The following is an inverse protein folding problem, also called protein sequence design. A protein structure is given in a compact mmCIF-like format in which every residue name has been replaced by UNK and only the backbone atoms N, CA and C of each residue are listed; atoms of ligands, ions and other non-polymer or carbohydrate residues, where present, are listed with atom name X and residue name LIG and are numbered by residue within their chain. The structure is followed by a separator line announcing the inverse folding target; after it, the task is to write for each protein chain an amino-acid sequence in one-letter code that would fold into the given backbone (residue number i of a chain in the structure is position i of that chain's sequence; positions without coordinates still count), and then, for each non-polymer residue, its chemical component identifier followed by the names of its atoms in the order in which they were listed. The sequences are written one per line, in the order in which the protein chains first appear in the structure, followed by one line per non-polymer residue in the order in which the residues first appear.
data_IF_204816310470
#
_entry.id   IF_204816310470
#
_cell.length_a   1.000
_cell.length_b   1.000
_cell.length_c   1.000
_cell.angle_alpha   90.00
_cell.angle_beta   90.00
_cell.angle_gamma   90.00
#
_symmetry.space_group_name_H-M   'P 1'
#
loop_
_entity.id
_entity.type
_entity.pdbx_description
1 polymer ?
#
# COMPACT_ATOMS: atom_id res chain seq x y z
N UNK A 1 -14.73 -2.72 -20.06
CA UNK A 1 -14.05 -3.47 -18.74
C UNK A 1 -15.01 -3.82 -17.52
N UNK A 2 -14.80 -4.73 -17.53
CA UNK A 2 -15.79 -5.10 -15.42
C UNK A 2 -15.01 -5.36 -14.71
N UNK A 3 -15.46 -5.18 -13.96
CA UNK A 3 -15.15 -4.87 -12.38
C UNK A 3 -16.17 -6.12 -11.79
N UNK A 4 -15.34 -6.89 -10.59
CA UNK A 4 -16.31 -7.54 -9.72
C UNK A 4 -16.52 -7.07 -8.28
N UNK A 5 -17.22 -6.64 -7.74
CA UNK A 5 -17.72 -5.97 -6.55
C UNK A 5 -18.07 -7.35 -5.70
N UNK A 6 -17.80 -7.09 -4.07
CA UNK A 6 -18.20 -7.85 -3.35
C UNK A 6 -19.84 -7.53 -3.00
N UNK A 7 -20.42 -8.63 -2.44
CA UNK A 7 -22.06 -8.01 -2.21
C UNK A 7 -22.50 -8.49 -1.55
N UNK A 8 -23.18 -8.37 -0.17
CA UNK A 8 -24.53 -9.47 0.58
C UNK A 8 -25.40 -9.21 0.25
N UNK A 9 -26.01 -10.45 -0.12
CA UNK A 9 -27.92 -10.43 -0.65
C UNK A 9 -28.06 -10.07 0.17
N UNK A 10 -29.75 -8.90 -0.10
CA UNK A 10 -30.38 -8.44 0.73
C UNK A 10 -32.15 -8.39 0.44
N UNK A 11 -32.17 -9.13 -0.49
CA UNK A 11 -33.78 -9.77 -1.14
C UNK A 11 -33.81 -9.77 -2.64
N UNK A 12 -34.61 -10.81 -3.20
CA UNK A 12 -35.35 -10.88 -4.29
C UNK A 12 -33.43 -10.45 -4.87
N UNK A 13 -33.19 -9.80 -6.19
CA UNK A 13 -32.65 -9.46 -7.21
C UNK A 13 -31.73 -8.15 -6.65
N UNK A 14 -31.45 -8.64 -5.33
CA UNK A 14 -30.75 -7.15 -5.07
C UNK A 14 -29.72 -6.90 -3.97
N UNK A 15 -28.76 -6.91 -3.91
CA UNK A 15 -27.51 -7.16 -3.68
C UNK A 15 -26.72 -5.57 -2.88
N UNK A 16 -26.10 -5.75 -1.70
CA UNK A 16 -25.55 -4.96 -1.24
C UNK A 16 -23.88 -4.31 -0.84
N UNK A 17 -23.72 -3.89 -1.51
CA UNK A 17 -22.33 -3.52 -2.08
C UNK A 17 -21.34 -3.40 -0.66
N UNK A 18 -19.93 -4.69 -0.95
CA UNK A 18 -19.41 -4.29 0.53
C UNK A 18 -18.01 -3.92 0.07
N UNK A 19 -17.64 -3.42 -0.92
CA UNK A 19 -16.24 -3.02 -1.52
C UNK A 19 -16.62 -1.96 -1.92
N UNK A 20 -15.48 -0.56 -2.41
CA UNK A 20 -16.19 0.29 -2.73
C UNK A 20 -15.28 0.35 -4.44
N UNK A 21 -15.80 0.76 -5.34
CA UNK A 21 -16.08 0.34 -6.75
C UNK A 21 -14.98 1.29 -7.25
N UNK A 22 -13.89 0.50 -7.56
CA UNK A 22 -12.80 1.56 -8.17
C UNK A 22 -12.54 1.59 -9.86
N UNK A 23 -13.46 0.81 -10.38
CA UNK A 23 -14.00 2.16 -12.25
C UNK A 23 -15.27 2.31 -12.12
N UNK A 24 -16.43 1.24 -11.70
CA UNK A 24 -17.19 1.85 -11.92
C UNK A 24 -18.20 3.29 -11.60
N UNK A 25 -19.09 4.03 -12.30
CA UNK A 25 -19.28 5.42 -11.99
C UNK A 25 -21.07 5.04 -11.41
N UNK A 26 -21.12 6.06 -10.68
CA UNK A 26 -22.84 6.08 -9.71
C UNK A 26 -22.92 5.03 -9.03
N UNK A 27 -22.14 4.83 -8.63
CA UNK A 27 -22.16 3.50 -7.23
C UNK A 27 -21.11 3.52 -5.99
N UNK A 28 -21.53 3.07 -4.99
CA UNK A 28 -20.90 3.59 -3.76
C UNK A 28 -20.82 2.29 -2.98
N UNK A 29 -19.43 2.19 -1.90
CA UNK A 29 -20.10 1.44 -1.05
C UNK A 29 -21.02 1.60 -0.42
N UNK A 30 -21.84 0.49 -0.01
CA UNK A 30 -23.10 0.31 0.58
C UNK A 30 -24.51 0.73 -0.31
N UNK A 31 -24.00 0.88 -1.23
CA UNK A 31 -25.42 0.79 -2.45
C UNK A 31 -25.84 -0.08 -2.53
N UNK A 32 -27.06 -0.56 -2.66
CA UNK A 32 -28.35 -1.91 -2.57
C UNK A 32 -27.99 -1.56 -4.11
N UNK A 33 -27.28 -2.40 -5.12
CA UNK A 33 -28.06 -2.64 -6.57
C UNK A 33 -28.95 -3.74 -6.56
N UNK A 34 -29.39 -3.24 -7.77
CA UNK A 34 -30.82 -4.55 -8.71
C UNK A 34 -29.71 -5.33 -9.94
N UNK A 35 -29.38 -6.79 -9.47
CA UNK A 35 -28.91 -7.71 -10.19
C UNK A 35 -29.70 -8.46 -11.09
N UNK A 36 -29.56 -8.47 -12.28
CA UNK A 36 -29.81 -10.01 -13.14
C UNK A 36 -28.61 -11.28 -13.39
N UNK A 37 -28.96 -11.80 -14.00
CA UNK A 37 -28.25 -13.89 -13.78
C UNK A 37 -29.06 -13.71 -15.42
N UNK A 38 -27.05 -13.62 -16.63
CA UNK A 38 -26.87 -14.04 -18.02
C UNK A 38 -27.33 -15.82 -17.70
N UNK A 39 -26.92 -16.39 -19.00
CA UNK A 39 -27.13 -17.85 -19.40
C UNK A 39 -26.03 -18.52 -18.43
N UNK A 40 -25.10 -17.98 -18.17
CA UNK A 40 -24.07 -18.59 -17.75
C UNK A 40 -23.65 -18.14 -16.21
N UNK A 41 -24.99 -17.85 -15.42
CA UNK A 41 -25.30 -17.77 -14.13
C UNK A 41 -24.00 -16.39 -13.68
N UNK A 42 -23.77 -15.64 -14.36
CA UNK A 42 -23.11 -14.83 -13.52
C UNK A 42 -23.88 -13.41 -13.46
N UNK A 43 -23.82 -12.82 -12.37
CA UNK A 43 -24.40 -11.59 -11.55
C UNK A 43 -23.81 -10.17 -12.33
N UNK A 44 -25.10 -10.05 -12.79
CA UNK A 44 -24.44 -8.13 -13.36
C UNK A 44 -25.33 -7.41 -12.82
N UNK A 45 -24.73 -6.17 -12.20
CA UNK A 45 -25.40 -5.04 -11.80
C UNK A 45 -25.97 -4.01 -12.63
N UNK A 46 -27.37 -4.27 -12.45
CA UNK A 46 -28.14 -3.76 -13.65
C UNK A 46 -28.13 -1.69 -13.11
N UNK A 47 -28.28 -1.59 -11.80
CA UNK A 47 -28.72 -0.13 -11.70
C UNK A 47 -28.84 -0.37 -9.80
N UNK A 48 -28.08 1.27 -9.33
CA UNK A 48 -28.42 1.57 -7.62
C UNK A 48 -29.99 1.70 -7.71
N UNK A 49 -30.81 0.69 -6.82
CA UNK A 49 -31.79 1.09 -5.90
C UNK A 49 -32.14 1.76 -4.85
N UNK A 50 -31.39 1.63 -4.40
CA UNK A 50 -31.04 2.45 -2.84
C UNK A 50 -29.28 2.66 -3.05
N UNK A 51 -29.33 4.12 -2.10
CA UNK A 51 -28.30 4.76 -1.78
C UNK A 51 -27.23 4.73 -0.55
N UNK A 52 -26.35 3.88 -0.24
CA UNK A 52 -25.94 3.91 0.76
C UNK A 52 -25.61 5.16 1.34
N UNK A 53 -24.94 5.71 2.02
CA UNK A 53 -24.51 6.51 3.29
C UNK A 53 -23.37 7.19 2.66
N UNK A 54 -22.21 6.47 1.97
CA UNK A 54 -21.22 6.72 1.76
C UNK A 54 -20.68 7.80 -0.01
N UNK A 55 -20.11 8.16 0.07
CA UNK A 55 -19.23 9.50 -1.02
C UNK A 55 -17.96 8.98 -1.26
N UNK A 56 -17.76 8.94 -2.85
CA UNK A 56 -16.94 7.70 -3.06
C UNK A 56 -16.01 8.77 -4.35
N UNK A 57 -14.71 9.26 -3.87
CA UNK A 57 -13.58 9.81 -5.20
C UNK A 57 -13.10 9.02 -5.29
N UNK A 58 -12.60 9.17 -6.94
CA UNK A 58 -10.90 8.09 -7.00
C UNK A 58 -10.13 9.17 -7.35
N UNK A 59 -8.84 9.01 -6.72
CA UNK A 59 -7.86 9.64 -6.96
C UNK A 59 -6.55 8.82 -7.57
N UNK A 60 -6.10 9.88 -8.47
CA UNK A 60 -4.54 9.26 -9.48
C UNK A 60 -3.85 10.06 -8.82
N UNK A 61 -2.05 9.47 -8.63
CA UNK A 61 -0.99 10.14 -8.32
C UNK A 61 -0.55 9.82 -9.92
N UNK A 62 -0.02 11.23 -10.27
CA UNK A 62 0.27 11.30 -11.42
C UNK A 62 1.95 10.69 -11.67
N UNK A 63 2.51 10.53 -10.56
CA UNK A 63 3.99 10.29 -10.34
C UNK A 63 3.83 8.88 -9.48
N UNK A 64 4.48 7.97 -9.77
CA UNK A 64 4.70 6.57 -8.56
C UNK A 64 5.28 7.58 -8.24
N UNK A 65 5.91 8.68 -7.95
CA UNK A 65 6.99 8.97 -6.58
C UNK A 65 5.87 8.96 -5.42
N UNK A 66 6.38 9.08 -3.98
CA UNK A 66 6.03 8.98 -2.40
C UNK A 66 4.76 9.58 -2.39
N UNK A 67 4.05 9.70 -2.68
CA UNK A 67 2.45 10.25 -2.23
C UNK A 67 1.72 9.58 -1.56
N UNK A 68 1.87 8.37 -2.16
CA UNK A 68 0.86 7.36 -1.04
C UNK A 68 0.50 7.26 0.53
N UNK A 69 1.60 7.52 0.87
CA UNK A 69 1.59 7.42 2.58
C UNK A 69 0.85 8.32 3.48
N UNK A 70 1.02 9.40 2.24
CA UNK A 70 0.48 11.13 2.96
C UNK A 70 -1.04 11.56 2.54
N UNK A 71 -1.20 10.58 0.93
CA UNK A 71 -2.68 10.48 0.81
C UNK A 71 -3.55 9.83 1.98
N UNK A 72 -2.96 8.45 1.93
CA UNK A 72 -3.43 7.82 2.92
C UNK A 72 -3.85 8.13 4.59
N UNK A 73 -2.48 9.10 5.05
CA UNK A 73 -2.73 9.81 6.70
C UNK A 73 -4.07 10.69 6.38
N UNK A 74 -3.17 11.51 5.26
CA UNK A 74 -4.48 12.65 5.15
C UNK A 74 -5.70 11.96 4.69
N UNK A 75 -6.46 11.20 4.00
CA UNK A 75 -7.63 10.58 4.27
C UNK A 75 -7.87 10.21 5.93
N UNK A 76 -7.27 9.23 6.32
CA UNK A 76 -7.64 8.80 7.70
C UNK A 76 -7.45 9.51 8.46
N UNK A 77 -6.94 10.79 8.61
CA UNK A 77 -6.96 11.92 9.42
C UNK A 77 -8.25 12.81 9.32
N UNK A 78 -9.11 12.66 8.18
CA UNK A 78 -10.10 13.16 7.79
C UNK A 78 -11.25 12.19 8.53
N UNK A 79 -11.48 11.01 8.46
CA UNK A 79 -12.28 9.96 8.99
C UNK A 79 -12.73 9.17 8.02
N UNK A 80 -12.00 9.65 6.49
CA UNK A 80 -12.84 8.48 5.73
C UNK A 80 -11.77 6.70 4.95
N UNK A 81 -12.08 6.07 4.64
CA UNK A 81 -11.07 4.99 4.25
C UNK A 81 -10.73 5.20 2.73
N UNK A 82 -9.24 4.07 2.42
CA UNK A 82 -8.68 4.26 1.65
C UNK A 82 -8.39 2.94 0.71
N UNK A 83 -8.58 2.72 -0.22
CA UNK A 83 -8.20 1.52 -0.78
C UNK A 83 -7.66 1.77 -1.99
N UNK A 84 -6.67 1.11 -1.96
CA UNK A 84 -5.13 1.28 -3.04
C UNK A 84 -5.27 -0.07 -4.28
N UNK A 85 -4.89 0.44 -5.49
CA UNK A 85 -4.94 -0.38 -6.87
C UNK A 85 -3.77 0.00 -7.32
N UNK A 86 -2.38 -0.70 -6.73
CA UNK A 86 -1.36 -0.72 -6.72
C UNK A 86 -0.74 0.84 -6.33
N UNK A 87 0.28 1.76 -6.48
CA UNK A 87 0.78 2.33 -6.14
C UNK A 87 0.18 3.97 -6.65
N UNK A 88 -0.90 3.87 -7.62
CA UNK A 88 -1.10 5.24 -8.32
C UNK A 88 -2.18 5.45 -7.73
N UNK A 89 -3.32 4.22 -8.02
CA UNK A 89 -4.61 4.50 -7.90
C UNK A 89 -5.47 4.64 -6.64
N UNK A 90 -6.35 5.37 -6.30
CA UNK A 90 -7.12 4.87 -5.38
C UNK A 90 -8.14 5.08 -4.93
N UNK A 91 -9.02 4.48 -4.07
CA UNK A 91 -10.62 4.75 -4.27
C UNK A 91 -10.67 4.88 -2.65
N UNK A 92 -11.33 6.45 -2.34
CA UNK A 92 -11.47 7.20 -1.14
C UNK A 92 -12.95 7.09 -1.23
N UNK A 93 -13.72 6.76 0.42
CA UNK A 93 -14.42 6.52 0.70
C UNK A 93 -14.74 7.35 1.74
N UNK A 94 -15.92 7.82 1.47
CA UNK A 94 -16.14 9.47 3.01
C UNK A 94 -17.62 8.59 3.27
N UNK A 95 -17.83 8.68 4.55
CA UNK A 95 -19.41 7.69 5.28
C UNK A 95 -19.73 9.41 5.86
N UNK A 96 -19.49 10.33 6.13
CA UNK A 96 -20.92 11.15 6.78
C UNK A 96 -20.12 12.66 5.70
N UNK A 97 -21.36 13.18 5.13
CA UNK A 97 -21.15 14.45 3.87
C UNK A 97 -19.73 15.21 4.48
N UNK A 98 -19.47 16.16 5.73
CA UNK A 98 -18.29 16.91 6.29
C UNK A 98 -16.99 15.90 6.09
N UNK A 99 -16.64 15.11 6.27
CA UNK A 99 -15.41 14.27 5.91
C UNK A 99 -15.74 14.50 4.30
N UNK A 100 -16.55 14.31 3.50
CA UNK A 100 -16.44 14.07 2.50
C UNK A 100 -16.03 15.85 1.73
N UNK A 101 -16.90 16.84 2.18
CA UNK A 101 -16.16 18.26 1.84
C UNK A 101 -15.00 18.73 2.33
N UNK A 102 -14.21 18.06 3.43
CA UNK A 102 -12.94 18.29 3.77
C UNK A 102 -12.14 17.66 2.74
N UNK A 103 -12.13 16.36 2.15
CA UNK A 103 -11.56 15.37 1.20
C UNK A 103 -11.29 16.03 0.27
N UNK A 104 -12.57 16.56 -0.22
CA UNK A 104 -12.43 17.69 -1.74
C UNK A 104 -11.83 18.89 -1.60
N UNK A 105 -12.29 19.53 -0.81
CA UNK A 105 -11.11 20.05 -0.34
C UNK A 105 -9.95 20.20 -0.21
N UNK A 106 -8.95 19.13 0.54
CA UNK A 106 -7.51 18.51 1.03
C UNK A 106 -7.28 18.25 -0.40
N UNK A 107 -7.92 17.43 -1.53
CA UNK A 107 -7.29 16.59 -2.56
C UNK A 107 -6.84 17.94 -3.02
N UNK A 108 -7.59 18.92 -3.63
CA UNK A 108 -7.72 20.31 -4.28
C UNK A 108 -6.58 20.78 -3.79
N UNK A 109 -6.46 21.35 -2.64
CA UNK A 109 -5.26 21.95 -2.15
C UNK A 109 -4.11 21.40 -2.28
N UNK A 110 -4.03 19.61 -2.17
CA UNK A 110 -2.79 19.12 -2.31
C UNK A 110 -2.19 19.27 -3.77
N UNK A 111 -2.82 19.62 -4.67
CA UNK A 111 -2.63 19.35 -6.00
C UNK A 111 -3.10 17.75 -6.54
N UNK A 112 -3.28 16.98 -6.14
CA UNK A 112 -4.03 15.99 -6.39
C UNK A 112 -5.11 15.86 -7.50
N UNK A 113 -4.37 14.72 -8.87
CA UNK A 113 -5.65 14.53 -9.65
C UNK A 113 -7.02 13.44 -9.15
N UNK A 114 -8.03 13.93 -9.34
CA UNK A 114 -8.80 12.76 -8.33
C UNK A 114 -10.36 13.43 -9.21
N UNK A 115 -11.36 12.47 -9.34
CA UNK A 115 -12.77 12.44 -9.52
C UNK A 115 -13.69 11.93 -8.62
N UNK A 116 -14.86 12.77 -9.28
CA UNK A 116 -16.53 11.84 -8.79
C UNK A 116 -16.62 10.81 -9.05
N UNK A 117 -17.10 9.76 -8.06
CA UNK A 117 -17.56 8.61 -8.57
C UNK A 117 -18.71 8.20 -8.61
N UNK A 118 -19.42 8.80 -7.18
CA UNK A 118 -20.71 8.98 -6.55
C UNK A 118 -21.23 9.95 -5.38
N UNK A 119 -21.66 11.41 -5.56
CA UNK A 119 -22.54 11.24 -6.65
C UNK A 119 -21.86 11.41 -8.07
N UNK A 120 -22.71 11.32 -9.11
CA UNK A 120 -21.90 11.60 -10.12
C UNK A 120 -21.66 13.04 -10.03
N UNK A 121 -20.60 13.28 -11.23
CA UNK A 121 -20.38 15.01 -11.25
C UNK A 121 -21.53 15.85 -12.06
N UNK A 122 -22.24 15.37 -12.78
CA UNK A 122 -23.21 15.95 -13.34
C UNK A 122 -24.59 16.23 -12.55
N UNK A 123 -24.47 15.04 -11.33
CA UNK A 123 -25.55 15.65 -10.34
C UNK A 123 -25.29 16.64 -9.33
N UNK A 124 -23.97 17.61 -9.38
CA UNK A 124 -23.48 18.30 -8.04
C UNK A 124 -23.85 19.73 -8.69
N UNK A 125 -24.68 20.32 -7.75
CA UNK A 125 -24.82 21.53 -7.96
C UNK A 125 -23.91 22.40 -7.93
N UNK A 126 -22.84 21.98 -7.45
CA UNK A 126 -21.80 23.05 -7.43
C UNK A 126 -20.51 21.83 -8.22
N UNK A 127 -19.93 21.10 -9.24
CA UNK A 127 -18.71 20.40 -8.86
C UNK A 127 -17.38 21.31 -8.61
N UNK A 128 -16.45 20.78 -8.05
CA UNK A 128 -15.18 21.27 -7.35
C UNK A 128 -14.48 21.45 -8.94
N UNK A 129 -14.20 22.76 -9.18
CA UNK A 129 -13.05 22.89 -10.38
C UNK A 129 -11.90 22.37 -10.53
N UNK A 130 -10.87 21.50 -9.80
CA UNK A 130 -10.17 20.97 -9.19
C UNK A 130 -10.56 19.13 -9.59
N UNK A 131 -11.76 19.07 -9.82
CA UNK A 131 -12.07 17.57 -10.35
C UNK A 131 -11.87 17.25 -11.76
N UNK A 132 -11.36 16.32 -12.13
CA UNK A 132 -10.70 15.87 -13.39
C UNK A 132 -12.00 15.94 -14.31
N UNK A 133 -11.65 16.82 -15.31
CA UNK A 133 -12.90 16.93 -16.24
C UNK A 133 -13.26 15.83 -17.34
N UNK A 134 -12.39 14.98 -17.47
CA UNK A 134 -12.66 13.69 -18.36
C UNK A 134 -11.93 12.85 -17.12
N UNK A 135 -13.05 11.70 -17.11
CA UNK A 135 -12.79 10.31 -16.15
C UNK A 135 -11.47 9.79 -16.41
N UNK A 136 -11.30 9.85 -15.26
CA UNK A 136 -9.51 9.26 -15.08
C UNK A 136 -9.43 7.76 -15.40
N UNK A 137 -8.39 7.42 -16.16
CA UNK A 137 -8.05 6.36 -16.78
C UNK A 137 -7.23 6.18 -15.82
N UNK A 138 -7.16 4.40 -15.31
CA UNK A 138 -6.20 4.04 -14.58
C UNK A 138 -5.34 3.86 -15.36
N UNK A 139 -3.94 4.20 -15.09
CA UNK A 139 -2.88 4.30 -15.97
C UNK A 139 -2.73 2.19 -16.17
N UNK A 140 -2.17 2.28 -17.38
CA UNK A 140 -1.73 1.12 -17.74
C UNK A 140 -0.91 0.41 -16.53
N UNK A 141 -0.98 -0.40 -15.67
CA UNK A 141 -0.27 -1.25 -15.17
C UNK A 141 0.88 -1.98 -15.76
N UNK A 142 1.78 -1.75 -15.57
CA UNK A 142 3.24 -2.75 -16.24
C UNK A 142 3.81 -3.36 -14.62
N UNK A 143 3.01 -4.17 -14.34
CA UNK A 143 3.28 -5.09 -13.25
C UNK A 143 4.88 -5.40 -13.16
N UNK A 144 5.79 -5.08 -14.27
CA UNK A 144 7.22 -5.22 -14.09
C UNK A 144 8.32 -4.30 -13.43
N UNK A 145 7.19 -2.73 -13.89
CA UNK A 145 7.61 -1.40 -13.54
C UNK A 145 6.78 -1.09 -12.15
N UNK A 146 5.84 -2.00 -11.64
CA UNK A 146 5.70 -0.98 -10.70
C UNK A 146 6.55 -1.51 -9.36
N UNK A 147 6.63 0.16 -8.66
CA UNK A 147 7.25 -0.42 -7.80
C UNK A 147 6.93 -0.98 -6.18
N UNK A 148 7.44 -1.65 -5.51
CA UNK A 148 7.31 -2.99 -4.52
C UNK A 148 6.74 -1.39 -3.05
N UNK A 149 5.56 -1.94 -2.38
CA UNK A 149 5.17 -1.11 -1.84
C UNK A 149 4.90 -2.06 -0.47
N UNK A 150 4.89 -0.85 0.51
CA UNK A 150 4.73 -1.51 2.04
C UNK A 150 3.35 -0.96 2.46
N UNK A 151 2.18 -1.83 2.63
CA UNK A 151 1.15 -1.63 3.36
C UNK A 151 0.63 -2.17 4.70
N UNK A 152 1.83 -2.98 4.97
CA UNK A 152 1.56 -3.23 6.58
C UNK A 152 2.82 -3.22 7.32
N UNK A 153 3.72 -2.28 6.94
CA UNK A 153 5.28 -1.54 7.70
C UNK A 153 5.00 -1.45 8.96
N UNK A 154 5.96 -2.09 9.91
CA UNK A 154 5.59 -1.95 11.25
C UNK A 154 5.83 -0.38 11.80
N UNK A 155 6.40 0.65 11.22
CA UNK A 155 6.38 2.04 11.80
C UNK A 155 5.25 2.53 10.66
N UNK A 156 4.26 2.19 10.35
CA UNK A 156 3.53 2.58 9.30
C UNK A 156 2.60 3.99 9.40
N UNK A 157 2.17 3.90 10.98
CA UNK A 157 2.12 5.43 11.77
C UNK A 157 3.05 6.43 11.98
N UNK A 158 4.45 6.25 12.25
CA UNK A 158 5.32 6.97 11.91
C UNK A 158 5.70 7.30 10.56
N UNK A 159 5.50 6.82 9.69
CA UNK A 159 5.96 7.33 8.47
C UNK A 159 5.38 8.58 7.48
N UNK A 160 6.07 9.38 7.51
CA UNK A 160 4.91 10.83 7.09
C UNK A 160 5.36 11.07 5.38
N UNK A 161 6.66 10.35 4.87
CA UNK A 161 6.78 10.32 3.55
C UNK A 161 6.88 8.80 3.43
N UNK A 162 7.17 9.00 1.87
CA UNK A 162 7.69 7.44 1.26
C UNK A 162 8.83 7.89 0.38
N UNK A 163 10.23 6.70 0.31
CA UNK A 163 10.84 7.16 -0.32
C UNK A 163 11.28 6.16 -1.26
N UNK A 164 11.93 6.62 -2.63
CA UNK A 164 12.42 5.53 -3.63
C UNK A 164 13.79 5.66 -3.71
N UNK A 165 13.82 3.22 -4.09
CA UNK A 165 15.38 2.71 -4.27
C UNK A 165 14.99 2.08 -5.05
N UNK A 166 16.05 2.47 -5.87
CA UNK A 166 16.18 1.37 -7.40
C UNK A 166 16.92 0.41 -6.41
N UNK A 167 16.29 -0.92 -6.80
CA UNK A 167 16.93 -2.36 -6.00
C UNK A 167 17.30 -2.76 -7.54
N UNK A 168 18.56 -3.46 -7.67
CA UNK A 168 18.34 -4.51 -8.75
C UNK A 168 17.80 -6.31 -8.22
N UNK A 169 17.21 -6.64 -9.13
CA UNK A 169 16.75 -7.79 -9.15
C UNK A 169 17.26 -8.50 -10.32
N UNK A 170 18.12 -9.63 -9.75
CA UNK A 170 18.80 -10.55 -10.77
C UNK A 170 19.82 -9.57 -11.58
N UNK A 171 20.82 -10.28 -12.31
CA UNK A 171 21.84 -9.78 -12.98
C UNK A 171 21.64 -8.20 -13.43
N UNK A 172 20.38 -8.10 -14.08
CA UNK A 172 19.99 -6.86 -15.20
C UNK A 172 18.75 -6.27 -14.84
N UNK A 173 17.83 -6.53 -14.17
CA UNK A 173 16.68 -6.04 -14.13
C UNK A 173 16.64 -4.42 -12.73
N UNK A 174 16.04 -3.87 -12.52
CA UNK A 174 16.46 -2.88 -11.82
C UNK A 174 14.80 -2.42 -12.00
N UNK A 175 14.56 -2.75 -10.33
CA UNK A 175 13.16 -2.53 -10.04
C UNK A 175 12.88 -1.05 -8.63
N UNK A 176 12.05 -0.23 -8.71
CA UNK A 176 11.34 0.53 -7.91
C UNK A 176 10.84 -0.31 -6.16
N UNK A 177 11.28 0.28 -5.10
CA UNK A 177 10.53 -0.45 -4.16
C UNK A 177 10.37 1.10 -3.23
N UNK A 178 9.16 1.41 -3.09
CA UNK A 178 8.67 2.39 -1.99
C UNK A 178 8.69 2.50 -0.99
N UNK A 179 9.92 2.70 -0.01
CA UNK A 179 9.97 2.47 1.25
C UNK A 179 9.28 3.93 2.43
N UNK A 180 8.32 3.73 2.86
CA UNK A 180 7.82 4.15 4.32
C UNK A 180 8.78 4.94 5.15
N UNK A 181 8.81 6.03 5.75
CA UNK A 181 9.55 7.10 6.12
C UNK A 181 9.09 8.12 6.68
N UNK A 182 9.95 8.65 8.08
CA UNK A 182 9.83 9.73 8.74
C UNK A 182 10.79 10.46 8.52
N UNK A 183 10.70 11.67 8.13
CA UNK A 183 11.58 13.00 8.10
C UNK A 183 12.35 13.37 9.68
N UNK A 184 13.53 13.35 9.81
CA UNK A 184 14.16 13.61 10.68
C UNK A 184 14.94 15.26 10.41
N UNK A 185 14.84 15.50 9.01
CA UNK A 185 15.87 16.71 9.03
C UNK A 185 15.31 17.00 7.19
N UNK A 186 15.76 18.39 7.28
CA UNK A 186 15.53 18.78 5.87
C UNK A 186 16.01 17.54 4.32
N UNK A 187 17.04 16.91 5.11
CA UNK A 187 17.63 16.05 3.71
C UNK A 187 17.77 14.30 4.48
N UNK A 188 17.04 14.33 5.78
CA UNK A 188 17.35 12.44 6.23
C UNK A 188 16.31 12.14 6.77
N UNK A 189 16.29 11.22 6.53
CA UNK A 189 15.00 10.23 7.01
C UNK A 189 15.19 8.86 7.31
N UNK A 190 14.36 8.48 8.30
CA UNK A 190 14.66 7.18 9.52
C UNK A 190 13.73 6.23 8.11
N UNK A 191 13.94 5.33 8.77
CA UNK A 191 12.82 4.16 7.38
C UNK A 191 12.24 3.74 8.09
N UNK A 192 10.65 3.46 8.63
CA UNK A 192 9.89 2.92 8.87
C UNK A 192 9.24 1.40 8.15
N UNK A 193 10.01 1.28 7.56
CA UNK A 193 9.42 -0.23 7.33
C UNK A 193 11.19 -1.38 7.26
N UNK A 194 11.03 -2.38 6.88
CA UNK A 194 11.99 -3.52 6.42
C UNK A 194 11.91 -3.58 5.21
N UNK A 195 12.79 -3.56 4.14
CA UNK A 195 12.88 -3.86 2.41
C UNK A 195 12.32 -5.13 2.15
N UNK A 196 11.92 -5.25 1.07
CA UNK A 196 11.89 -6.39 0.24
C UNK A 196 12.76 -6.69 -0.75
N UNK A 197 13.79 -5.27 -1.37
CA UNK A 197 14.26 -5.54 -2.61
C UNK A 197 15.71 -4.74 -2.35
N UNK A 198 15.88 -3.54 -1.31
CA UNK A 198 17.02 -2.87 -1.27
C UNK A 198 18.19 -3.83 -0.36
N UNK A 199 19.12 -3.44 -0.70
CA UNK A 199 20.29 -4.31 0.03
C UNK A 199 20.99 -3.22 0.85
N UNK A 200 21.37 -3.54 1.80
CA UNK A 200 22.13 -2.56 3.06
C UNK A 200 21.28 -1.75 3.65
N UNK A 201 20.31 -1.96 3.87
CA UNK A 201 19.29 -1.16 3.76
C UNK A 201 18.04 -2.06 5.27
N UNK A 202 17.50 -1.79 6.77
CA UNK A 202 16.77 -1.88 7.49
C UNK A 202 15.77 -0.88 7.99
N UNK A 203 14.75 -1.10 8.74
CA UNK A 203 14.10 -0.73 9.92
C UNK A 203 14.93 0.24 10.38
N UNK A 204 14.55 1.33 10.75
CA UNK A 204 14.89 2.62 11.42
C UNK A 204 15.96 3.59 10.83
N UNK A 205 16.73 2.99 9.70
CA UNK A 205 17.94 3.35 9.38
C UNK A 205 17.91 4.59 8.96
N UNK A 206 19.23 5.80 9.20
CA UNK A 206 19.02 7.08 8.69
C UNK A 206 19.13 7.07 7.47
N UNK A 207 18.73 7.86 6.50
CA UNK A 207 18.94 7.65 5.06
C UNK A 207 18.84 9.15 4.61
N UNK A 208 19.69 9.53 3.72
CA UNK A 208 19.84 10.94 2.64
C UNK A 208 18.95 10.68 1.90
N UNK A 209 17.96 11.87 1.03
CA UNK A 209 16.93 11.97 -0.09
C UNK A 209 17.88 12.99 -1.09
N UNK A 210 17.58 12.51 -2.03
CA UNK A 210 17.01 13.99 -2.84
C UNK A 210 16.18 14.88 -2.88
N UNK A 211 15.92 16.00 -3.54
CA UNK A 211 14.51 16.65 -4.19
C UNK A 211 13.43 16.21 -5.11
N UNK A 212 13.63 14.48 -5.18
CA UNK A 212 12.87 13.68 -6.07
C UNK A 212 12.57 12.77 -4.76
N UNK A 213 12.58 12.46 -3.74
CA UNK A 213 12.47 11.64 -2.90
C UNK A 213 13.16 10.42 -3.07
N UNK A 214 14.25 10.28 -3.61
CA UNK A 214 15.18 8.99 -3.92
C UNK A 214 16.21 9.09 -2.91
N UNK A 215 16.37 7.50 -2.29
CA UNK A 215 17.45 7.63 -1.50
C UNK A 215 19.14 7.61 -2.44
N UNK A 216 19.68 8.53 -1.54
CA UNK A 216 21.20 8.94 -1.75
C UNK A 216 22.63 7.55 -1.45
N UNK A 217 21.69 8.10 -0.17
CA UNK A 217 22.80 6.52 1.20
C UNK A 217 22.06 6.65 2.13
N UNK A 218 22.61 6.11 3.04
CA UNK A 218 21.98 5.17 4.27
C UNK A 218 23.35 5.98 4.81
N UNK A 219 22.83 7.25 5.96
CA UNK A 219 23.63 8.09 6.85
C UNK A 219 24.33 7.23 8.34
N UNK A 220 23.20 6.69 8.67
CA UNK A 220 23.42 5.78 10.02
C UNK A 220 22.70 4.15 9.66
N UNK A 221 23.15 3.60 10.39
CA UNK A 221 22.46 2.09 11.07
C UNK A 221 21.88 2.02 12.23
N UNK A 222 20.33 1.30 12.48
CA UNK A 222 19.77 1.05 13.38
C UNK A 222 20.07 0.23 14.18
N UNK A 223 21.10 -0.36 13.68
CA UNK A 223 21.60 -1.95 14.01
C UNK A 223 20.67 -2.99 14.00
N UNK A 224 19.96 -2.91 13.32
CA UNK A 224 18.78 -3.91 13.14
C UNK A 224 18.82 -4.41 11.75
N UNK A 225 18.53 -5.66 11.89
CA UNK A 225 19.06 -7.02 10.39
C UNK A 225 17.54 -7.24 9.83
N UNK A 226 17.52 -7.39 8.11
CA UNK A 226 16.84 -7.42 7.49
C UNK A 226 16.82 -8.93 6.88
N UNK A 227 15.75 -9.39 6.44
CA UNK A 227 15.83 -10.54 5.81
C UNK A 227 14.70 -10.85 4.38
N UNK A 228 14.78 -11.15 3.75
CA UNK A 228 13.95 -11.33 2.40
C UNK A 228 13.61 -13.53 2.61
N UNK A 229 12.56 -13.58 3.43
CA UNK A 229 12.20 -14.92 3.18
C UNK A 229 10.87 -15.57 2.00
N UNK A 230 10.95 -16.11 1.55
CA UNK A 230 10.26 -16.84 0.67
C UNK A 230 10.19 -18.71 1.16
N UNK A 231 8.74 -18.16 0.69
CA UNK A 231 7.88 -19.85 1.72
C UNK A 231 6.73 -20.53 0.19
N UNK A 232 7.14 -21.35 0.23
CA UNK A 232 6.98 -22.44 -0.94
C UNK A 232 6.29 -23.99 -0.16
N UNK A 233 4.79 -24.46 -0.51
CA UNK A 233 4.18 -23.58 -0.89
C UNK A 233 3.24 -22.46 -0.04
N UNK A 234 2.49 -21.29 -0.93
CA UNK A 234 1.98 -19.89 -0.75
C UNK A 234 1.28 -20.47 0.40
N UNK A 235 0.57 -21.24 0.59
CA UNK A 235 -0.83 -21.57 2.04
C UNK A 235 0.27 -21.94 2.76
N UNK A 236 1.55 -22.03 3.26
CA UNK A 236 2.67 -21.98 4.66
C UNK A 236 2.52 -20.39 4.94
N UNK A 237 2.66 -19.57 4.38
CA UNK A 237 3.02 -18.18 4.38
C UNK A 237 2.55 -17.65 5.94
N UNK A 238 1.34 -18.42 5.98
CA UNK A 238 0.58 -17.98 7.93
C UNK A 238 1.49 -18.30 8.65
N UNK A 239 1.91 -19.67 8.45
CA UNK A 239 2.65 -20.34 9.46
C UNK A 239 3.89 -20.40 9.57
N UNK A 240 4.30 -19.94 8.60
CA UNK A 240 5.18 -19.16 8.56
C UNK A 240 6.12 -17.79 9.58
N UNK A 241 4.96 -17.12 8.95
CA UNK A 241 4.92 -15.50 9.30
C UNK A 241 4.99 -15.55 11.53
N UNK A 242 3.69 -16.62 11.40
CA UNK A 242 3.39 -16.80 12.88
C UNK A 242 4.85 -17.20 13.76
N UNK A 243 5.41 -18.15 13.18
CA UNK A 243 6.78 -18.63 13.84
C UNK A 243 7.45 -17.54 14.19
N UNK A 244 7.58 -17.04 12.92
CA UNK A 244 9.09 -15.78 12.94
C UNK A 244 8.53 -14.65 13.94
N UNK A 245 6.73 -14.00 14.09
CA UNK A 245 6.64 -13.41 15.18
C UNK A 245 6.85 -13.92 16.08
N UNK A 246 6.34 -14.79 16.31
CA UNK A 246 6.82 -15.99 17.92
C UNK A 246 8.70 -16.30 18.38
N UNK A 247 9.39 -15.88 17.47
CA UNK A 247 10.48 -15.78 17.81
C UNK A 247 10.92 -14.24 17.70
N UNK A 248 10.54 -13.12 17.56
CA UNK A 248 10.68 -12.05 18.27
C UNK A 248 10.47 -11.02 16.72
N UNK A 249 10.59 -11.48 15.55
CA UNK A 249 10.62 -10.60 14.79
C UNK A 249 9.68 -9.86 14.39
N UNK A 250 9.63 -8.62 13.22
CA UNK A 250 8.68 -7.92 12.83
C UNK A 250 9.09 -8.60 11.22
N UNK A 251 7.17 -8.80 10.74
CA UNK A 251 7.44 -9.78 9.81
C UNK A 251 6.18 -8.39 8.84
N UNK A 252 6.60 -8.16 7.37
CA UNK A 252 5.63 -7.89 6.72
C UNK A 252 5.48 -8.56 5.55
N UNK A 253 4.23 -9.04 4.95
CA UNK A 253 3.93 -9.88 3.58
C UNK A 253 3.84 -9.22 2.53
N UNK A 254 3.89 -9.90 1.16
CA UNK A 254 4.37 -9.05 0.39
C UNK A 254 2.79 -9.84 -0.40
N UNK A 255 1.64 -9.65 -0.36
CA UNK A 255 0.51 -9.92 -1.13
C UNK A 255 0.76 -10.83 -2.15
N UNK A 256 0.61 -12.07 -2.00
CA UNK A 256 0.05 -13.50 -2.80
C UNK A 256 1.90 -14.41 -3.26
N UNK A 257 2.75 -13.88 -3.18
CA UNK A 257 3.68 -13.91 -3.42
C UNK A 257 4.78 -15.18 -2.67
N UNK A 258 4.20 -15.28 -1.83
CA UNK A 258 5.12 -16.28 -0.55
C UNK A 258 5.69 -15.19 0.01
N UNK A 259 6.55 -13.93 0.16
CA UNK A 259 7.68 -13.26 0.33
C UNK A 259 7.54 -12.72 1.20
N UNK A 260 8.35 -12.34 2.47
CA UNK A 260 8.14 -11.66 3.77
C UNK A 260 9.40 -10.62 3.83
N UNK A 261 9.19 -9.97 4.35
CA UNK A 261 10.15 -8.78 4.72
C UNK A 261 10.13 -9.49 6.35
N UNK A 262 11.38 -9.57 7.00
CA UNK A 262 11.33 -9.99 8.38
C UNK A 262 13.06 -9.08 8.71
N UNK A 263 11.89 -8.02 9.83
CA UNK A 263 13.20 -7.48 10.93
C UNK A 263 13.44 -7.67 11.82
N UNK A 264 14.59 -8.02 12.16
CA UNK A 264 15.07 -8.17 13.63
C UNK A 264 15.69 -7.13 14.58
N UNK A 265 15.20 -6.95 15.33
CA UNK A 265 15.21 -5.88 16.31
C UNK A 265 17.04 -5.83 17.20
N UNK A 266 17.39 -7.40 16.96
CA UNK A 266 18.59 -7.85 18.03
C UNK A 266 19.17 -9.15 17.18
N UNK A 267 20.27 -8.56 17.43
CA UNK A 267 21.44 -10.07 16.71
C UNK A 267 21.02 -11.59 17.12
N UNK A 268 20.65 -11.50 18.66
CA UNK A 268 19.87 -12.64 18.99
C UNK A 268 18.62 -12.75 18.40
N UNK A 269 17.45 -11.88 17.96
CA UNK A 269 16.65 -12.25 17.26
C UNK A 269 17.18 -12.92 15.87
N UNK A 270 17.74 -12.08 15.15
CA UNK A 270 18.60 -12.61 13.79
C UNK A 270 18.77 -13.77 13.69
N UNK A 271 19.92 -14.39 14.93
CA UNK A 271 20.73 -15.49 15.16
C UNK A 271 19.07 -16.73 15.32
N UNK A 272 18.54 -16.54 15.68
CA UNK A 272 17.11 -17.51 15.96
C UNK A 272 16.68 -17.67 14.64
N UNK A 273 15.80 -16.65 14.44
CA UNK A 273 14.87 -16.74 13.46
C UNK A 273 16.11 -17.24 12.20
N UNK A 274 17.27 -16.66 11.96
CA UNK A 274 17.96 -17.51 10.84
C UNK A 274 18.05 -19.02 11.28
N UNK A 275 18.44 -19.89 12.49
CA UNK A 275 18.88 -21.09 12.91
C UNK A 275 17.71 -21.80 12.76
N UNK A 276 16.10 -20.97 12.88
CA UNK A 276 14.77 -21.86 12.76
C UNK A 276 14.78 -21.97 10.81
N UNK A 277 14.80 -20.59 10.05
CA UNK A 277 14.35 -21.02 8.61
C UNK A 277 15.29 -22.06 8.07
N UNK A 278 17.02 -22.03 8.12
CA UNK A 278 17.24 -23.01 7.87
C UNK A 278 16.67 -25.03 8.33
N UNK A 279 16.60 -24.84 9.00
CA UNK A 279 15.69 -26.06 9.26
C UNK A 279 14.09 -26.13 8.44
N UNK A 280 13.83 -25.36 8.42
CA UNK A 280 12.47 -25.37 7.45
C UNK A 280 12.62 -25.71 5.90
N UNK A 281 11.45 -26.74 5.60
CA UNK A 281 11.66 -27.60 4.47
C UNK A 281 10.61 -26.24 3.21
N UNK A 282 11.30 -26.19 2.43
CA UNK A 282 10.47 -25.20 1.13
C UNK A 282 10.57 -23.89 1.60
N UNK A 283 11.82 -23.03 2.65
CA UNK A 283 11.56 -21.79 2.62
C UNK A 283 13.29 -21.85 2.13
N UNK A 284 13.13 -20.40 1.53
CA UNK A 284 14.65 -19.74 1.25
C UNK A 284 14.57 -18.68 2.24
N UNK A 285 15.78 -17.75 2.49
CA UNK A 285 16.06 -16.59 2.56
C UNK A 285 17.15 -15.82 1.97
N UNK A 286 16.82 -14.40 1.80
CA UNK A 286 18.44 -13.50 1.69
C UNK A 286 18.34 -12.75 3.09
N UNK A 287 19.23 -12.29 3.12
CA UNK A 287 19.78 -11.65 3.95
C UNK A 287 20.23 -10.42 3.31
N UNK A 288 19.11 -9.00 3.50
CA UNK A 288 19.37 -7.77 3.28
C UNK A 288 20.00 -7.08 3.74
N UNK A 289 20.23 -7.13 5.28
CA UNK A 289 21.35 -6.44 5.93
C UNK A 289 21.30 -7.14 6.91
N UNK A 290 22.72 -7.67 7.60
CA UNK A 290 23.23 -8.21 8.47
C UNK A 290 23.07 -7.07 9.87
N UNK A 291 23.16 -8.02 10.80
CA UNK A 291 22.98 -7.23 12.34
C UNK A 291 24.10 -6.04 12.15
N UNK A 292 24.69 -5.44 12.99
CA UNK A 292 25.80 -4.45 13.57
C UNK A 292 26.47 -5.43 14.08
N UNK A 293 28.09 -5.40 13.45
CA UNK A 293 28.96 -6.18 14.40
C UNK A 293 29.51 -4.86 15.84
N UNK A 294 29.94 -5.71 16.89
CA UNK A 294 31.05 -4.80 17.22
C UNK A 294 32.09 -3.98 17.34
N UNK A 295 32.54 -4.68 16.28
CA UNK A 295 33.52 -4.23 15.98
C UNK A 295 33.17 -3.05 14.93
N UNK A 296 31.82 -3.02 14.19
CA UNK A 296 31.07 -1.97 13.88
C UNK A 296 31.30 -0.35 14.24
N UNK A 297 31.72 -0.49 15.91
CA UNK A 297 31.99 0.82 16.76
C UNK A 297 32.89 1.62 16.54
N UNK A 298 34.01 0.88 16.75
CA UNK A 298 35.04 1.64 16.43
C UNK A 298 35.68 2.15 15.17
N UNK A 299 34.74 2.62 14.31
CA UNK A 299 35.03 3.00 12.64
C UNK A 299 34.41 4.35 12.71
N UNK A 300 33.69 5.00 13.18
CA UNK A 300 33.11 6.23 13.07
C UNK A 300 34.08 7.44 13.33
#
# INVERSE_FOLDING_TARGET
MVERLWATHVRANRYRLDNAPGFAFGVSLHDVVEVFQDDDANTWALRVVERGPVSTVRVLLDDLRPRSVRLRKMVAAIGCACEGMGAAWFVVSAHDPHAYARLVERLAEGGYRWEYVNPKREDLASPHPSAAIEPLIPPEIDGSKQALLHFDAPWMDRADDELEVLATVNAYEQRSELLPARRVDDHLWELCCSPFLADGLALGDVVEADAALRIVRRVSRSGRAAMLVFVEPTDRVAEVEACLVTLGCGVEQRSRSGALAVDCATKEVFDRARAWLVAQPNVTFEILQPPRQPEDLDAV
#
